data_IF_975156911926
#
_entry.id   IF_975156911926
#
_cell.length_a   1.000
_cell.length_b   1.000
_cell.length_c   1.000
_cell.angle_alpha   90.00
_cell.angle_beta   90.00
_cell.angle_gamma   90.00
#
_symmetry.space_group_name_H-M   'P 1'
#
loop_
_entity.id
_entity.type
_entity.pdbx_description
1 polymer ?
#
# COMPACT_ATOMS: atom_id res chain seq x y z
N UNK A 1 -0.03 -8.75 9.83
CA UNK A 1 -1.44 -8.92 10.13
C UNK A 1 -1.87 -10.92 9.52
N UNK A 2 -3.27 -10.90 9.70
CA UNK A 2 -2.78 -12.71 9.69
C UNK A 2 -3.31 -12.79 8.21
N UNK A 3 -2.79 -14.03 7.53
CA UNK A 3 -3.38 -14.53 6.02
C UNK A 3 -4.55 -13.97 6.05
N UNK A 4 -6.09 -14.43 7.03
CA UNK A 4 -6.86 -14.57 6.60
C UNK A 4 -7.46 -12.62 7.11
N UNK A 5 -7.11 -11.90 7.59
CA UNK A 5 -7.43 -10.45 7.57
C UNK A 5 -6.63 -10.21 6.25
N UNK A 6 -5.66 -10.47 5.45
CA UNK A 6 -5.32 -10.22 4.12
C UNK A 6 -5.91 -10.59 3.04
N UNK A 7 -6.23 -12.08 3.34
CA UNK A 7 -7.28 -12.36 2.04
C UNK A 7 -8.64 -11.52 2.07
N UNK A 8 -9.12 -10.30 3.15
CA UNK A 8 -10.25 -9.74 3.37
C UNK A 8 -10.15 -8.88 2.83
N UNK A 9 -8.73 -8.46 2.31
CA UNK A 9 -8.73 -6.70 1.97
C UNK A 9 -9.29 -6.91 0.67
N UNK A 10 -9.41 -7.39 -0.40
CA UNK A 10 -10.27 -7.25 -2.08
C UNK A 10 -9.78 -6.30 -2.87
N UNK A 11 -8.59 -5.43 -2.37
CA UNK A 11 -8.23 -4.38 -3.17
C UNK A 11 -6.80 -4.27 -2.30
N UNK A 12 -5.17 -3.99 -3.46
CA UNK A 12 -3.68 -3.89 -2.46
C UNK A 12 -3.29 -2.81 -3.03
N UNK A 13 -3.49 -2.09 -4.04
CA UNK A 13 -2.38 -0.53 -4.65
C UNK A 13 -3.22 0.32 -3.63
N UNK A 14 -2.37 1.67 -3.89
CA UNK A 14 -2.16 3.30 -3.45
C UNK A 14 -2.88 3.04 -2.29
N UNK A 15 -2.41 2.11 -1.41
CA UNK A 15 -2.75 2.25 0.48
C UNK A 15 -1.33 2.42 0.92
N UNK A 16 -1.61 2.62 2.57
CA UNK A 16 -0.18 2.81 3.27
C UNK A 16 -0.02 1.41 4.11
N UNK A 17 0.97 1.03 4.51
CA UNK A 17 1.08 0.39 5.33
C UNK A 17 2.41 0.54 6.14
N UNK A 18 2.22 0.03 7.65
CA UNK A 18 3.38 -0.66 8.49
C UNK A 18 4.43 -1.27 8.07
N UNK A 19 5.49 -1.18 8.04
CA UNK A 19 6.44 -2.75 8.46
C UNK A 19 8.22 -2.06 8.64
N UNK A 20 7.84 -3.31 10.17
CA UNK A 20 9.13 -2.93 10.77
C UNK A 20 8.86 -1.52 11.65
N UNK A 21 8.08 -0.82 11.92
CA UNK A 21 7.56 0.20 12.52
C UNK A 21 7.62 1.45 11.37
N UNK A 22 8.10 1.53 10.65
CA UNK A 22 7.79 2.51 9.20
C UNK A 22 7.06 2.10 8.57
N UNK A 23 6.13 3.43 8.32
CA UNK A 23 5.10 3.90 7.28
C UNK A 23 5.81 3.43 5.91
N UNK A 24 5.08 2.80 5.08
CA UNK A 24 5.72 2.22 3.89
C UNK A 24 4.30 2.33 2.66
N UNK A 25 4.75 2.85 1.71
CA UNK A 25 3.35 3.27 0.48
C UNK A 25 3.16 1.59 -0.72
N UNK A 26 2.21 1.20 -0.15
CA UNK A 26 1.88 -0.25 -0.93
C UNK A 26 1.58 0.15 -2.44
N UNK A 27 2.54 -0.04 -3.24
CA UNK A 27 2.91 -0.04 -5.10
C UNK A 27 1.87 -1.31 -5.63
N UNK A 28 1.80 -2.56 -4.61
CA UNK A 28 1.38 -4.08 -5.80
C UNK A 28 1.04 -4.73 -4.58
N UNK A 29 0.29 -5.68 -4.68
CA UNK A 29 0.09 -6.99 -3.92
C UNK A 29 -0.51 -7.94 -4.76
N UNK A 30 0.28 -9.30 -4.13
CA UNK A 30 0.20 -10.43 -4.73
C UNK A 30 -0.79 -11.06 -3.81
N UNK A 31 -2.01 -11.30 -4.09
CA UNK A 31 -2.73 -12.31 -3.59
C UNK A 31 -2.74 -13.49 -3.19
N UNK A 32 -1.69 -14.42 -4.49
CA UNK A 32 -1.72 -15.74 -4.60
C UNK A 32 -0.86 -15.94 -3.37
N UNK A 33 0.67 -15.41 -3.04
CA UNK A 33 1.37 -15.52 -2.59
C UNK A 33 1.44 -14.36 -0.93
N UNK A 34 0.44 -14.32 -0.81
CA UNK A 34 0.18 -13.34 0.06
C UNK A 34 1.56 -11.69 0.56
N UNK A 35 1.49 -11.45 -0.44
CA UNK A 35 3.00 -10.70 -0.38
C UNK A 35 2.37 -9.10 -0.58
N UNK A 36 2.82 -8.65 0.27
CA UNK A 36 2.84 -6.82 -0.41
C UNK A 36 4.02 -6.09 -0.84
N UNK A 37 4.20 -5.77 -2.07
CA UNK A 37 5.16 -4.67 -2.98
C UNK A 37 5.05 -3.33 -1.81
N UNK A 38 6.18 -3.26 -1.51
CA UNK A 38 6.34 -1.52 -0.60
C UNK A 38 7.53 -0.73 -1.00
N UNK A 39 7.03 0.57 -1.26
CA UNK A 39 8.11 1.78 -1.41
C UNK A 39 7.97 2.13 0.12
N UNK A 40 9.30 2.73 0.05
CA UNK A 40 9.89 4.15 1.01
C UNK A 40 8.57 5.20 0.93
N UNK A 41 8.15 5.45 -0.30
CA UNK A 41 7.42 6.66 -0.28
C UNK A 41 6.11 6.86 -1.39
N UNK A 42 5.45 7.41 -1.69
CA UNK A 42 4.49 7.56 -2.99
C UNK A 42 4.94 8.12 -3.79
N UNK A 43 5.44 7.30 -5.12
CA UNK A 43 5.59 8.19 -6.12
C UNK A 43 4.97 8.95 -6.83
N UNK A 44 5.24 9.91 -7.30
CA UNK A 44 4.51 11.18 -7.93
C UNK A 44 3.70 10.89 -8.97
N UNK A 45 4.15 10.22 -10.17
CA UNK A 45 3.80 9.67 -11.18
C UNK A 45 4.44 8.04 -11.07
N UNK A 46 3.25 6.96 -11.07
CA UNK A 46 3.33 5.22 -11.12
C UNK A 46 4.63 4.85 -12.20
N UNK A 47 5.00 5.94 -13.22
CA UNK A 47 6.37 5.52 -13.84
C UNK A 47 7.40 5.82 -13.19
N UNK A 48 7.18 6.74 -12.43
CA UNK A 48 8.47 7.50 -11.45
C UNK A 48 9.79 5.97 -10.80
N UNK A 49 9.15 5.22 -10.16
CA UNK A 49 9.58 3.99 -9.55
C UNK A 49 10.35 2.95 -10.25
N UNK A 50 11.67 2.79 -9.81
CA UNK A 50 12.17 1.64 -10.25
C UNK A 50 11.23 0.55 -9.74
N UNK A 51 11.44 -1.19 -10.36
CA UNK A 51 10.55 -1.90 -9.66
C UNK A 51 11.83 -3.06 -8.65
N UNK A 52 13.20 -2.54 -9.26
CA UNK A 52 14.09 -3.07 -8.29
C UNK A 52 14.12 -2.59 -6.80
N UNK A 53 13.37 -1.41 -6.56
CA UNK A 53 13.38 -0.60 -5.32
C UNK A 53 12.39 -1.36 -4.63
N UNK A 54 11.19 -1.73 -5.06
CA UNK A 54 10.42 -2.44 -4.17
C UNK A 54 10.54 -3.71 -3.63
N UNK A 55 9.81 -3.49 -2.43
CA UNK A 55 10.40 -4.34 -0.90
C UNK A 55 9.04 -5.30 -1.09
N UNK A 56 9.37 -6.54 -1.21
CA UNK A 56 8.48 -7.88 -1.25
C UNK A 56 8.25 -8.14 0.24
N UNK A 57 7.10 -8.17 0.79
CA UNK A 57 6.98 -8.76 2.33
C UNK A 57 5.89 -9.47 2.21
N UNK A 58 6.02 -10.47 3.28
CA UNK A 58 4.62 -11.37 3.64
C UNK A 58 3.75 -10.75 4.41
N UNK A 59 2.46 -10.99 4.52
CA UNK A 59 1.76 -9.95 4.91
C UNK A 59 1.69 -9.89 6.84
N UNK A 60 2.02 -11.06 7.10
CA UNK A 60 2.66 -11.34 8.32
C UNK A 60 3.58 -10.51 8.68
N UNK A 61 4.25 -9.66 8.15
CA UNK A 61 5.42 -8.65 8.65
C UNK A 61 4.97 -7.47 8.34
N UNK A 62 3.53 -7.11 8.21
CA UNK A 62 2.74 -5.84 7.80
C UNK A 62 1.45 -5.40 8.90
N UNK A 63 1.46 -4.43 9.70
CA UNK A 63 0.58 -3.79 10.42
C UNK A 63 -0.28 -2.90 9.81
N UNK A 64 -1.50 -2.55 10.22
CA UNK A 64 -2.13 -1.25 9.98
C UNK A 64 -2.08 -0.54 8.44
N UNK A 65 -3.02 -1.31 7.73
CA UNK A 65 -3.03 -0.64 6.23
C UNK A 65 -4.29 0.15 6.44
N UNK A 66 -4.16 1.38 5.64
CA UNK A 66 -5.55 2.74 5.16
C UNK A 66 -4.92 2.97 4.05
N UNK A 67 -5.95 3.31 3.72
CA UNK A 67 -6.28 4.22 2.42
C UNK A 67 -6.05 5.68 2.73
N UNK A 68 -5.39 6.33 2.01
CA UNK A 68 -4.88 7.70 1.93
C UNK A 68 -6.50 8.61 1.92
N UNK A 69 -6.61 9.22 3.08
CA UNK A 69 -8.29 10.16 3.13
C UNK A 69 -8.02 10.77 1.70
N UNK A 70 -9.55 10.52 0.92
CA UNK A 70 -9.79 11.21 -0.40
C UNK A 70 -10.26 12.55 0.11
N UNK A 71 -9.62 13.53 0.49
CA UNK A 71 -9.93 14.80 0.43
C UNK A 71 -10.86 15.11 -0.86
N UNK A 72 -12.05 15.15 -0.61
CA UNK A 72 -13.13 15.84 -1.44
C UNK A 72 -12.82 17.27 -1.16
N UNK A 73 -12.49 18.00 -2.38
CA UNK A 73 -11.87 19.15 -2.90
C UNK A 73 -13.86 19.09 -3.15
N UNK A 74 -14.51 20.06 -2.29
CA UNK A 74 -16.14 20.16 -2.36
C UNK A 74 -15.29 21.98 -3.22
N UNK A 75 -15.58 21.88 -4.30
CA UNK A 75 -15.02 23.32 -5.21
C UNK A 75 -16.64 23.82 -5.18
N UNK A 76 -16.50 24.30 -4.06
CA UNK A 76 -18.47 25.30 -4.36
C UNK A 76 -17.97 26.69 -5.07
N UNK A 77 -18.31 26.36 -6.30
CA UNK A 77 -18.15 26.99 -7.65
C UNK A 77 -18.70 28.89 -6.68
N UNK A 78 -18.00 29.58 -7.30
CA UNK A 78 -18.57 31.07 -6.38
C UNK A 78 -18.31 31.70 -8.02
#
# INVERSE_FOLDING_TARGET
MTPHQFDELGFGGQMWAIHKGVRKFVISVDFQERLFGLLPERPKEFTDYDWRSVEWVRCENVSDVYRPEVVSLNRENK
#
